data_IF_868385940378
#
_entry.id   IF_868385940378
#
_cell.length_a   1.000
_cell.length_b   1.000
_cell.length_c   1.000
_cell.angle_alpha   90.00
_cell.angle_beta   90.00
_cell.angle_gamma   90.00
#
_symmetry.space_group_name_H-M   'P 1'
#
loop_
_entity.id
_entity.type
_entity.pdbx_description
1 polymer ?
#
# COMPACT_ATOMS: atom_id res chain seq x y z
N UNK A 1 0.45 25.64 -6.17
CA UNK A 1 0.23 24.76 -4.99
C UNK A 1 -1.17 24.09 -5.75
N UNK A 2 -1.20 22.80 -5.86
CA UNK A 2 -3.05 22.48 -5.97
C UNK A 2 -3.45 22.06 -5.30
N UNK A 3 -4.80 22.28 -4.42
CA UNK A 3 -5.21 21.69 -3.27
C UNK A 3 -6.83 21.00 -3.69
N UNK A 4 -6.75 19.73 -3.39
CA UNK A 4 -7.84 19.14 -3.25
C UNK A 4 -8.51 18.47 -2.42
N UNK A 5 -9.38 18.69 -1.83
CA UNK A 5 -10.08 17.98 -0.11
C UNK A 5 -11.90 17.35 -0.68
N UNK A 6 -11.61 16.25 -0.39
CA UNK A 6 -13.04 15.50 -0.33
C UNK A 6 -13.99 16.20 0.34
N UNK A 7 -15.25 16.51 -0.19
CA UNK A 7 -15.88 17.12 -0.25
C UNK A 7 -16.94 17.60 1.51
N UNK A 8 -16.77 16.11 1.98
CA UNK A 8 -16.99 15.63 3.43
C UNK A 8 -16.18 16.31 4.25
N UNK A 9 -14.57 16.48 4.04
CA UNK A 9 -13.59 16.78 5.04
C UNK A 9 -13.75 18.34 4.41
N UNK A 10 -14.16 19.17 3.90
CA UNK A 10 -13.41 20.46 3.82
C UNK A 10 -13.39 21.25 4.93
N UNK A 11 -14.18 21.47 5.83
CA UNK A 11 -14.18 21.68 6.92
C UNK A 11 -12.87 21.65 7.95
N UNK A 12 -11.88 20.73 7.15
CA UNK A 12 -10.36 20.50 7.81
C UNK A 12 -9.13 21.42 7.22
N UNK A 13 -9.97 22.00 5.73
CA UNK A 13 -8.93 23.21 5.19
C UNK A 13 -7.88 23.75 5.60
N UNK A 14 -8.05 24.44 6.89
CA UNK A 14 -7.47 25.21 7.64
C UNK A 14 -5.84 24.18 8.02
N UNK A 15 -6.53 23.38 8.32
CA UNK A 15 -5.48 22.14 9.37
C UNK A 15 -4.34 21.76 8.20
N UNK A 16 -4.86 21.32 7.24
CA UNK A 16 -4.44 20.48 5.96
C UNK A 16 -3.23 21.98 5.59
N UNK A 17 -3.81 22.95 5.40
CA UNK A 17 -2.89 23.99 5.51
C UNK A 17 -1.79 24.30 5.92
N UNK A 18 -1.98 24.33 7.67
CA UNK A 18 -0.93 24.11 8.74
C UNK A 18 0.01 23.09 8.70
N UNK A 19 -0.71 21.90 8.07
CA UNK A 19 -0.20 20.64 8.03
C UNK A 19 1.44 21.22 6.62
N UNK A 20 0.98 21.57 5.25
CA UNK A 20 1.39 21.68 4.09
C UNK A 20 2.65 22.86 4.62
N UNK A 21 2.11 23.34 5.48
CA UNK A 21 3.03 25.07 6.13
C UNK A 21 4.35 24.37 7.07
N UNK A 22 4.26 22.96 7.77
CA UNK A 22 4.68 22.19 8.73
C UNK A 22 4.32 22.91 9.90
N UNK A 23 3.35 23.83 10.38
CA UNK A 23 2.86 24.54 11.60
C UNK A 23 2.05 23.11 12.24
N UNK A 24 2.60 21.85 12.73
CA UNK A 24 1.45 21.19 13.50
C UNK A 24 2.31 19.87 14.03
N UNK A 25 1.48 19.69 14.87
CA UNK A 25 2.57 18.37 16.00
C UNK A 25 2.30 17.24 15.71
N UNK A 26 3.19 16.19 15.03
CA UNK A 26 2.87 14.49 14.88
C UNK A 26 2.65 13.94 16.38
N UNK A 27 1.43 12.90 16.29
CA UNK A 27 1.27 12.23 17.58
C UNK A 27 2.20 11.26 17.76
N UNK A 28 2.40 10.55 16.46
CA UNK A 28 3.27 9.39 16.07
C UNK A 28 3.46 9.61 14.52
N UNK A 29 5.32 9.10 14.63
CA UNK A 29 6.08 8.94 13.15
C UNK A 29 5.99 7.30 12.96
N UNK A 30 5.53 6.72 11.97
CA UNK A 30 5.45 5.58 11.43
C UNK A 30 6.61 5.35 10.82
N UNK A 31 7.34 6.26 9.94
CA UNK A 31 8.08 6.13 8.79
C UNK A 31 8.71 7.32 8.69
N UNK A 32 10.30 7.65 8.87
CA UNK A 32 10.89 8.80 8.57
C UNK A 32 12.00 8.47 7.71
N UNK A 33 12.12 7.79 6.30
CA UNK A 33 12.73 7.59 5.46
C UNK A 33 12.69 8.64 4.03
N UNK A 34 12.28 8.29 2.93
CA UNK A 34 11.94 8.67 1.59
C UNK A 34 10.95 9.04 1.70
N UNK A 35 9.54 9.14 2.34
CA UNK A 35 8.51 9.38 2.49
C UNK A 35 8.44 9.67 4.11
N UNK A 36 7.68 10.41 4.33
CA UNK A 36 7.64 10.84 6.05
C UNK A 36 6.19 9.74 5.99
N UNK A 37 5.90 9.57 7.01
CA UNK A 37 4.24 9.20 7.11
C UNK A 37 3.81 9.32 8.79
N UNK A 38 3.08 10.24 9.24
CA UNK A 38 2.46 10.23 10.36
C UNK A 38 1.47 10.62 10.60
N UNK A 39 0.95 10.35 12.12
CA UNK A 39 -0.23 10.62 12.38
C UNK A 39 -0.75 11.95 13.43
N UNK A 40 -1.39 12.76 12.99
CA UNK A 40 -1.78 14.08 13.43
C UNK A 40 -3.22 13.94 13.81
N UNK A 41 -3.51 14.94 14.56
CA UNK A 41 -5.49 15.87 15.08
C UNK A 41 -5.30 16.34 14.34
N UNK A 42 -6.72 16.82 13.85
CA UNK A 42 -7.39 18.01 13.32
C UNK A 42 -8.79 17.72 13.39
N UNK A 43 -9.30 18.89 14.24
CA UNK A 43 -10.59 18.95 14.77
C UNK A 43 -10.96 17.91 15.63
N UNK A 44 -9.97 17.33 16.37
CA UNK A 44 -10.52 16.34 17.34
C UNK A 44 -10.60 14.77 16.63
N UNK A 45 -10.34 14.63 15.36
CA UNK A 45 -10.22 13.43 13.91
C UNK A 45 -8.93 12.81 13.91
N UNK A 46 -8.42 11.97 13.94
CA UNK A 46 -6.99 11.03 13.49
C UNK A 46 -7.22 10.80 12.23
N UNK A 47 -6.01 11.56 11.58
CA UNK A 47 -5.54 11.33 10.49
C UNK A 47 -4.11 10.96 10.35
N UNK A 48 -3.76 10.46 8.58
CA UNK A 48 -2.40 9.91 8.98
C UNK A 48 -1.87 11.11 7.38
N UNK A 49 -0.77 11.37 7.55
CA UNK A 49 -0.21 12.39 6.60
C UNK A 49 0.99 11.38 5.99
N UNK A 50 1.11 11.25 5.08
CA UNK A 50 1.91 10.49 3.89
C UNK A 50 2.60 11.85 2.69
N UNK A 51 3.76 12.43 3.42
CA UNK A 51 4.67 13.03 2.58
C UNK A 51 5.50 12.34 1.88
N UNK A 52 5.28 13.04 0.36
CA UNK A 52 6.33 12.69 -0.67
C UNK A 52 7.42 13.23 -0.64
N UNK A 53 8.35 13.22 -0.18
CA UNK A 53 9.84 14.20 -0.35
C UNK A 53 9.88 14.42 -1.98
N UNK A 54 10.72 15.99 -1.92
CA UNK A 54 11.17 16.20 -3.30
C UNK A 54 12.04 14.70 -3.78
N UNK A 55 11.35 14.92 -5.00
CA UNK A 55 11.95 14.04 -6.06
C UNK A 55 13.36 14.30 -6.77
N UNK A 56 14.49 13.76 -7.61
CA UNK A 56 15.35 14.23 -8.47
C UNK A 56 14.66 15.06 -9.22
N UNK A 57 15.46 15.87 -10.08
CA UNK A 57 15.18 16.57 -10.74
C UNK A 57 14.29 16.52 -12.70
N UNK A 58 14.59 14.84 -12.91
CA UNK A 58 13.68 14.68 -14.20
C UNK A 58 12.00 14.45 -13.44
N UNK A 59 12.37 13.74 -12.16
CA UNK A 59 10.87 13.33 -11.73
C UNK A 59 10.12 14.70 -11.86
N UNK A 60 11.10 15.27 -11.34
CA UNK A 60 10.17 16.48 -11.23
C UNK A 60 9.78 17.23 -12.43
N UNK A 61 10.20 17.53 -13.12
CA UNK A 61 9.69 17.64 -14.52
C UNK A 61 8.37 16.62 -15.00
N UNK A 62 8.77 15.35 -14.91
CA UNK A 62 7.51 14.18 -15.31
C UNK A 62 6.08 14.56 -14.24
N UNK A 63 6.69 14.90 -12.99
CA UNK A 63 5.88 15.17 -11.93
C UNK A 63 5.32 16.36 -12.83
N UNK A 64 5.12 17.25 -13.04
CA UNK A 64 4.76 18.58 -13.19
C UNK A 64 4.08 18.57 -14.46
N UNK A 65 4.33 17.87 -15.73
CA UNK A 65 3.45 17.75 -16.65
C UNK A 65 3.30 16.93 -17.77
N UNK A 66 3.39 15.46 -17.09
CA UNK A 66 3.40 14.33 -17.96
C UNK A 66 2.80 13.47 -16.93
N UNK A 67 2.61 12.88 -15.85
CA UNK A 67 2.31 12.11 -15.09
C UNK A 67 2.01 12.93 -13.46
N UNK A 68 0.48 12.14 -13.09
CA UNK A 68 0.10 12.67 -11.88
C UNK A 68 0.79 12.06 -10.62
N UNK A 69 1.02 13.04 -9.86
CA UNK A 69 1.76 12.49 -8.50
C UNK A 69 1.70 11.53 -7.60
N UNK A 70 2.51 11.02 -6.52
CA UNK A 70 2.50 9.96 -5.67
C UNK A 70 0.70 10.49 -4.99
N UNK A 71 0.71 11.63 -4.79
CA UNK A 71 -0.20 12.12 -3.47
C UNK A 71 -1.07 12.01 -4.36
N UNK A 72 -1.56 12.75 -5.46
CA UNK A 72 -2.75 12.30 -6.31
C UNK A 72 -3.31 10.97 -7.07
N UNK A 73 -2.24 10.11 -7.53
CA UNK A 73 -3.01 8.43 -7.66
C UNK A 73 -3.03 8.26 -6.61
N UNK A 74 -2.77 8.07 -5.09
CA UNK A 74 -2.81 7.53 -3.96
C UNK A 74 -4.68 7.86 -3.96
N UNK A 75 -4.86 9.33 -3.91
CA UNK A 75 -5.94 9.59 -4.03
C UNK A 75 -7.12 9.19 -4.66
N UNK A 76 -6.93 9.25 -5.95
CA UNK A 76 -7.88 8.40 -7.27
C UNK A 76 -8.10 7.06 -6.71
N UNK A 77 -7.01 6.14 -6.38
CA UNK A 77 -7.14 4.84 -6.58
C UNK A 77 -7.51 4.33 -5.36
N UNK A 78 -7.80 5.70 -4.08
CA UNK A 78 -8.81 5.72 -3.29
C UNK A 78 -9.96 5.46 -3.24
N UNK A 79 -10.26 6.13 -4.32
CA UNK A 79 -11.69 6.60 -4.58
C UNK A 79 -12.21 5.23 -5.62
N UNK A 80 -11.59 5.15 -6.51
CA UNK A 80 -11.06 3.65 -7.47
C UNK A 80 -11.62 2.46 -6.46
N UNK A 81 -10.55 2.50 -5.48
CA UNK A 81 -10.93 1.11 -4.63
C UNK A 81 -12.36 0.93 -4.19
N UNK A 82 -12.76 2.29 -3.84
CA UNK A 82 -14.25 2.14 -2.77
C UNK A 82 -15.19 1.72 -3.94
N UNK A 83 -15.04 2.51 -4.75
CA UNK A 83 -16.17 2.20 -6.18
C UNK A 83 -16.11 0.53 -6.49
N UNK A 84 -15.08 -0.13 -6.37
CA UNK A 84 -14.85 -1.89 -6.21
C UNK A 84 -15.34 -2.04 -4.93
N UNK A 85 -15.65 -1.77 -4.18
CA UNK A 85 -15.82 -2.21 -2.89
C UNK A 85 -14.63 -2.74 -2.48
N UNK A 86 -13.44 -2.46 -2.49
CA UNK A 86 -12.33 -2.62 -1.67
C UNK A 86 -12.14 -1.95 -0.47
N UNK A 87 -11.60 -2.24 0.38
CA UNK A 87 -11.27 -0.97 1.60
C UNK A 87 -10.05 -0.41 1.54
N UNK A 88 -9.98 0.88 1.78
CA UNK A 88 -8.83 1.70 2.14
C UNK A 88 -9.13 2.72 3.10
N UNK A 89 -7.97 3.12 4.08
CA UNK A 89 -8.25 4.34 4.74
C UNK A 89 -9.23 5.57 3.95
N UNK A 90 -9.81 5.80 4.15
CA UNK A 90 -10.95 7.26 4.09
C UNK A 90 -9.90 8.43 2.67
N UNK A 91 -9.97 8.80 1.73
CA UNK A 91 -9.01 9.63 1.05
C UNK A 91 -9.47 10.84 2.05
N UNK A 92 -8.80 12.02 2.60
CA UNK A 92 -9.65 13.39 2.71
C UNK A 92 -8.78 14.07 1.61
N UNK A 93 -7.59 14.40 1.66
CA UNK A 93 -7.11 15.09 0.23
C UNK A 93 -5.87 14.76 -0.07
N UNK A 94 -5.49 15.33 -1.39
CA UNK A 94 -3.62 15.38 -1.10
C UNK A 94 -3.73 17.33 -1.89
N UNK A 95 -2.47 17.26 -1.70
CA UNK A 95 -2.05 18.47 -1.76
C UNK A 95 -0.88 18.69 -2.44
N UNK A 96 -0.26 19.53 -3.88
CA UNK A 96 0.68 19.35 -4.31
C UNK A 96 1.56 20.59 -4.29
N UNK A 97 2.67 21.08 -3.81
CA UNK A 97 3.49 21.59 -3.94
C UNK A 97 4.30 22.14 -4.78
N UNK A 98 4.54 23.26 -5.90
CA UNK A 98 5.32 23.53 -6.47
C UNK A 98 5.97 24.72 -6.28
N UNK A 99 7.43 24.86 -7.14
CA UNK A 99 8.36 26.05 -7.11
C UNK A 99 8.84 26.20 -8.45
N UNK A 100 8.83 27.21 -9.06
CA UNK A 100 9.30 27.81 -10.24
C UNK A 100 8.78 26.80 -11.25
N UNK A 101 7.17 26.83 -11.25
CA UNK A 101 6.53 25.76 -12.15
C UNK A 101 6.72 24.46 -11.92
N UNK A 102 7.70 23.63 -11.05
CA UNK A 102 8.18 22.52 -10.93
C UNK A 102 7.87 21.93 -9.68
N UNK A 103 7.25 20.59 -9.27
CA UNK A 103 6.82 19.89 -8.46
C UNK A 103 7.79 19.53 -7.34
N UNK A 104 7.61 19.68 -6.23
CA UNK A 104 8.54 20.09 -5.20
C UNK A 104 8.41 19.00 -4.19
N UNK A 105 6.82 18.53 -3.82
CA UNK A 105 6.17 17.87 -2.10
C UNK A 105 4.86 17.59 -2.92
N UNK A 106 4.45 16.81 -2.28
CA UNK A 106 3.14 16.10 -2.66
C UNK A 106 2.97 15.36 -1.03
N UNK A 107 1.49 16.00 -0.30
CA UNK A 107 1.03 15.17 0.90
C UNK A 107 -0.09 14.53 0.22
N UNK A 108 -0.48 13.46 0.96
CA UNK A 108 -1.79 12.20 0.80
C UNK A 108 -2.08 12.16 2.37
N UNK A 109 -3.56 12.64 2.38
CA UNK A 109 -4.29 12.50 3.54
C UNK A 109 -5.23 11.81 3.76
N UNK A 110 -5.38 10.98 4.72
CA UNK A 110 -6.65 9.78 5.00
C UNK A 110 -6.44 9.40 6.17
N UNK A 111 -7.92 8.85 6.60
CA UNK A 111 -8.46 8.75 7.97
C UNK A 111 -7.11 7.79 8.49
N UNK A 112 -6.89 8.02 9.84
CA UNK A 112 -6.21 6.90 10.62
C UNK A 112 -7.49 5.62 10.78
N UNK A 113 -6.50 4.62 10.69
CA UNK A 113 -7.46 3.32 11.00
C UNK A 113 -6.61 2.18 12.23
N UNK A 114 -7.04 2.50 13.71
CA UNK A 114 -6.44 1.48 14.18
C UNK A 114 -6.10 0.00 13.77
N UNK A 115 -5.75 -0.46 12.58
CA UNK A 115 -6.15 -1.74 12.42
C UNK A 115 -4.45 -2.19 12.31
N UNK A 116 -4.46 -3.66 12.77
CA UNK A 116 -3.11 -4.02 12.44
C UNK A 116 -2.41 -4.45 11.00
N UNK A 117 -1.04 -4.91 10.99
CA UNK A 117 -0.83 -4.93 9.61
C UNK A 117 -0.72 -6.86 9.44
N UNK A 118 -0.96 -7.43 8.15
CA UNK A 118 -0.75 -8.56 7.82
C UNK A 118 0.73 -9.04 8.02
N UNK A 119 2.08 -8.08 7.81
CA UNK A 119 3.38 -8.28 8.78
C UNK A 119 2.96 -8.70 10.06
N UNK A 120 2.65 -8.12 10.71
CA UNK A 120 2.50 -8.29 12.46
C UNK A 120 2.28 -9.93 12.67
N UNK A 121 0.95 -10.01 11.67
CA UNK A 121 0.23 -11.89 11.89
C UNK A 121 1.42 -12.52 11.34
N UNK A 122 2.15 -12.29 10.34
CA UNK A 122 3.12 -13.20 10.00
C UNK A 122 4.65 -13.47 10.56
N UNK A 123 4.54 -12.28 11.14
CA UNK A 123 6.07 -11.97 12.48
C UNK A 123 5.74 -12.48 13.29
N UNK A 124 4.50 -12.97 13.66
CA UNK A 124 4.34 -13.59 15.33
C UNK A 124 3.79 -12.24 16.17
N UNK A 125 4.27 -10.97 15.64
CA UNK A 125 3.75 -9.81 16.80
C UNK A 125 2.10 -9.47 17.48
N UNK A 126 1.23 -10.20 16.10
CA UNK A 126 -0.18 -10.23 16.50
C UNK A 126 -0.84 -10.79 17.14
N UNK A 127 -1.13 -10.82 17.95
CA UNK A 127 -2.28 -12.13 19.01
C UNK A 127 -2.87 -13.04 18.06
N UNK A 128 -3.63 -12.61 16.90
CA UNK A 128 -4.14 -13.41 15.70
C UNK A 128 -3.17 -14.12 14.71
N UNK A 129 -1.42 -14.38 15.44
CA UNK A 129 -0.78 -14.97 14.32
C UNK A 129 -0.65 -16.01 13.69
N UNK A 130 -0.86 -17.09 14.66
CA UNK A 130 -1.58 -18.18 14.89
C UNK A 130 -2.61 -18.83 14.23
N UNK A 131 -4.06 -17.54 14.07
CA UNK A 131 -5.30 -18.00 13.38
C UNK A 131 -5.21 -18.18 11.94
N UNK A 132 -5.78 -19.10 11.79
CA UNK A 132 -6.07 -20.24 10.90
C UNK A 132 -7.32 -19.62 9.80
N UNK A 133 -8.33 -18.99 10.28
CA UNK A 133 -9.13 -17.73 9.64
C UNK A 133 -8.62 -16.65 9.41
N UNK A 134 -7.96 -16.03 9.51
CA UNK A 134 -7.26 -14.64 9.02
C UNK A 134 -6.18 -15.03 7.76
N UNK A 135 -5.61 -16.22 7.90
CA UNK A 135 -5.21 -16.84 6.81
C UNK A 135 -6.00 -17.12 5.35
N UNK A 136 -7.10 -17.88 5.85
CA UNK A 136 -7.96 -18.43 4.73
C UNK A 136 -8.71 -17.03 4.31
N UNK A 137 -9.49 -16.47 5.25
CA UNK A 137 -9.61 -14.90 4.37
C UNK A 137 -9.03 -14.00 3.96
N UNK A 138 -7.77 -13.98 4.33
CA UNK A 138 -6.65 -13.42 3.81
C UNK A 138 -6.47 -13.66 2.35
N UNK A 139 -6.60 -15.20 1.90
CA UNK A 139 -6.67 -15.28 0.61
C UNK A 139 -8.25 -15.24 -0.44
N UNK A 140 -9.02 -15.36 0.64
CA UNK A 140 -10.51 -15.26 -0.15
C UNK A 140 -10.32 -13.58 -0.43
N UNK A 141 -9.95 -12.49 0.13
CA UNK A 141 -9.44 -11.26 0.02
C UNK A 141 -8.89 -10.94 -1.49
N UNK A 142 -7.51 -11.60 -1.15
CA UNK A 142 -6.88 -11.88 -2.57
C UNK A 142 -7.46 -11.77 -4.06
N UNK A 143 -7.81 -13.10 -3.96
CA UNK A 143 -9.14 -13.72 -4.62
C UNK A 143 -9.49 -12.78 -5.26
N UNK A 144 -11.03 -11.97 -4.47
CA UNK A 144 -11.95 -11.24 -4.73
C UNK A 144 -11.22 -9.63 -5.17
N UNK A 145 -9.71 -9.13 -4.93
CA UNK A 145 -9.25 -8.20 -5.42
C UNK A 145 -8.80 -8.49 -6.31
N UNK A 146 -8.40 -9.71 -7.02
CA UNK A 146 -7.70 -9.87 -8.52
C UNK A 146 -9.13 -10.31 -9.55
N UNK A 147 -10.22 -10.58 -8.71
CA UNK A 147 -11.30 -11.23 -9.79
C UNK A 147 -11.99 -9.95 -10.15
N UNK A 148 -11.94 -8.61 -9.02
CA UNK A 148 -12.13 -7.11 -9.59
C UNK A 148 -11.40 -6.73 -10.29
N UNK A 149 -10.02 -7.53 -10.85
CA UNK A 149 -8.84 -7.01 -12.14
C UNK A 149 -8.44 -5.67 -11.07
N UNK A 150 -7.90 -5.67 -9.72
CA UNK A 150 -7.42 -4.97 -9.35
C UNK A 150 -5.93 -5.59 -8.53
N UNK A 151 -4.67 -5.02 -8.91
CA UNK A 151 -3.51 -5.63 -8.93
C UNK A 151 -2.63 -4.29 -8.13
N UNK A 152 -2.58 -4.55 -6.70
CA UNK A 152 -1.54 -3.74 -5.96
C UNK A 152 -0.07 -4.08 -6.47
N UNK A 153 1.07 -3.40 -7.28
CA UNK A 153 2.21 -2.72 -7.59
C UNK A 153 3.33 -2.95 -6.61
N UNK A 154 2.99 -3.05 -4.92
CA UNK A 154 4.03 -3.02 -4.03
C UNK A 154 2.67 -3.74 -2.95
N UNK A 155 2.67 -4.90 -3.51
CA UNK A 155 2.03 -5.90 -2.76
C UNK A 155 2.66 -6.88 -1.32
N UNK A 156 2.91 -5.39 -0.13
CA UNK A 156 3.82 -6.15 0.75
C UNK A 156 2.56 -5.84 2.05
N UNK A 157 3.23 -7.03 3.06
CA UNK A 157 2.41 -7.63 4.06
C UNK A 157 2.23 -6.31 4.90
N UNK A 158 2.67 -4.96 4.74
CA UNK A 158 3.25 -3.74 5.62
C UNK A 158 1.63 -2.81 4.89
N UNK A 159 1.54 -3.32 3.76
CA UNK A 159 0.56 -2.25 3.26
C UNK A 159 -0.83 -2.94 3.34
N UNK A 160 -0.89 -3.81 3.96
CA UNK A 160 -2.35 -4.68 4.11
C UNK A 160 -2.65 -4.62 5.89
N UNK A 161 -3.96 -4.02 5.96
CA UNK A 161 -4.71 -3.65 7.57
C UNK A 161 -5.48 -4.78 7.34
N UNK A 162 -5.85 -5.34 8.72
CA UNK A 162 -6.93 -6.35 9.02
C UNK A 162 -7.62 -5.64 10.22
N UNK A 163 -8.86 -6.30 10.62
CA UNK A 163 -9.57 -5.94 11.51
C UNK A 163 -10.33 -7.60 11.67
N UNK A 164 -10.73 -8.20 12.38
CA UNK A 164 -11.81 -8.87 13.01
C UNK A 164 -13.01 -8.29 12.70
N UNK A 165 -14.17 -8.93 12.33
CA UNK A 165 -15.55 -8.08 11.95
C UNK A 165 -16.33 -9.27 12.98
N UNK A 166 -16.61 -8.94 13.70
CA UNK A 166 -17.61 -9.67 15.12
C UNK A 166 -19.14 -9.90 14.57
N UNK A 167 -19.58 -8.95 13.89
CA UNK A 167 -20.77 -9.05 13.29
C UNK A 167 -20.72 -10.29 12.47
N UNK A 168 -19.66 -10.19 11.31
CA UNK A 168 -19.37 -11.32 10.38
C UNK A 168 -18.93 -11.96 10.49
N UNK A 169 -18.18 -12.55 11.62
CA UNK A 169 -17.22 -13.61 11.74
C UNK A 169 -16.31 -14.21 11.27
N UNK A 170 -15.66 -12.80 10.36
CA UNK A 170 -14.68 -12.65 9.96
C UNK A 170 -13.44 -11.76 9.55
N UNK A 171 -12.46 -12.03 8.76
CA UNK A 171 -11.46 -10.93 9.15
C UNK A 171 -11.92 -9.64 8.12
N UNK A 172 -11.94 -8.59 7.83
CA UNK A 172 -11.81 -7.58 6.89
C UNK A 172 -10.52 -6.91 6.22
N UNK A 173 -10.04 -6.45 5.32
CA UNK A 173 -8.93 -5.85 5.06
C UNK A 173 -8.93 -4.58 4.33
N UNK A 174 -7.96 -4.20 4.65
CA UNK A 174 -7.79 -2.98 3.45
C UNK A 174 -6.46 -2.12 3.46
N UNK A 175 -6.50 -2.20 1.94
CA UNK A 175 -5.06 -1.93 1.38
C UNK A 175 -4.61 -0.03 1.59
N UNK A 176 -3.26 0.25 1.89
CA UNK A 176 -2.78 1.05 2.16
C UNK A 176 -1.42 1.24 1.50
N UNK A 177 -1.33 2.43 0.89
CA UNK A 177 0.25 2.94 0.64
C UNK A 177 0.06 2.72 -1.27
N UNK A 178 -1.58 3.01 -1.76
CA UNK A 178 -2.40 2.18 -2.82
C UNK A 178 -1.79 3.49 -4.05
N UNK A 179 -0.77 4.20 -4.22
CA UNK A 179 -0.23 5.16 -5.01
C UNK A 179 -0.14 4.74 -6.29
N UNK A 180 0.65 2.95 -6.32
CA UNK A 180 0.92 2.33 -7.27
C UNK A 180 0.16 1.03 -7.68
N UNK A 181 -1.10 1.10 -8.47
CA UNK A 181 -2.07 0.30 -8.66
C UNK A 181 -2.38 -0.05 -9.94
N UNK A 182 -2.79 -1.39 -10.31
CA UNK A 182 -3.25 -1.47 -11.82
C UNK A 182 -4.84 -2.30 -11.69
N UNK A 183 -5.64 -1.45 -12.90
CA UNK A 183 -6.83 -1.97 -12.81
C UNK A 183 -7.13 -1.98 -13.96
N UNK A 184 -8.71 -2.87 -13.50
CA UNK A 184 -9.15 -3.35 -15.29
C UNK A 184 -8.79 -4.79 -15.50
N UNK A 185 -7.94 -5.37 -15.67
CA UNK A 185 -7.40 -6.67 -16.30
C UNK A 185 -7.30 -7.61 -15.01
N UNK A 186 -7.90 -8.89 -15.15
CA UNK A 186 -7.19 -10.24 -14.32
C UNK A 186 -6.24 -9.83 -14.12
N UNK A 187 -5.02 -10.48 -13.08
CA UNK A 187 -3.72 -10.44 -13.10
C UNK A 187 -3.45 -12.29 -13.46
N UNK A 188 -2.65 -12.15 -14.32
CA UNK A 188 -2.25 -13.69 -14.72
C UNK A 188 -1.56 -14.06 -13.30
N UNK A 189 -1.01 -15.73 -14.06
CA UNK A 189 -0.85 -16.51 -12.68
C UNK A 189 0.95 -15.91 -12.56
N UNK A 190 1.51 -15.28 -13.38
CA UNK A 190 2.62 -14.55 -13.12
C UNK A 190 2.80 -13.85 -12.17
N UNK A 191 1.93 -12.78 -12.66
CA UNK A 191 2.02 -11.73 -11.84
C UNK A 191 1.45 -11.92 -10.12
N UNK A 192 0.62 -13.08 -10.17
CA UNK A 192 -0.04 -13.02 -9.13
C UNK A 192 1.42 -13.42 -7.51
N UNK A 193 1.62 -14.46 -8.67
CA UNK A 193 2.97 -14.84 -7.90
C UNK A 193 4.35 -14.11 -7.57
N UNK A 194 4.43 -13.28 -8.17
CA UNK A 194 5.44 -11.67 -8.29
C UNK A 194 4.74 -11.30 -7.40
N UNK A 195 3.23 -10.93 -7.40
CA UNK A 195 2.69 -10.52 -5.95
C UNK A 195 2.78 -10.66 -4.11
N UNK A 196 3.05 -11.80 -4.13
CA UNK A 196 2.98 -12.81 -3.49
C UNK A 196 4.51 -12.81 -2.77
N UNK A 197 5.56 -12.68 -3.67
CA UNK A 197 7.14 -13.03 -3.54
C UNK A 197 7.36 -11.30 -3.21
N UNK A 198 7.02 -10.19 -3.04
CA UNK A 198 6.76 -9.02 -2.54
C UNK A 198 6.07 -9.47 -0.95
N UNK A 199 5.48 -10.02 -0.81
CA UNK A 199 4.65 -9.58 0.85
C UNK A 199 5.83 -10.12 1.49
N UNK A 200 6.71 -10.34 1.89
CA UNK A 200 8.10 -10.35 2.53
C UNK A 200 7.89 -10.96 3.86
N UNK A 201 7.23 -12.17 3.65
CA UNK A 201 7.39 -13.03 5.01
C UNK A 201 8.07 -14.87 4.57
N UNK A 202 8.25 -15.46 5.79
CA UNK A 202 8.95 -16.61 5.38
C UNK A 202 8.32 -17.44 4.11
N UNK A 203 9.49 -18.39 3.76
CA UNK A 203 9.00 -18.61 2.54
C UNK A 203 8.00 -20.26 2.32
N UNK A 204 7.36 -20.63 3.61
CA UNK A 204 6.66 -21.56 3.99
C UNK A 204 5.08 -21.42 3.88
N UNK A 205 5.07 -19.91 4.59
CA UNK A 205 4.15 -19.70 4.92
C UNK A 205 3.25 -18.33 3.11
N UNK A 206 4.89 -18.10 2.61
CA UNK A 206 4.01 -17.95 0.96
C UNK A 206 4.21 -19.54 -0.10
N UNK A 207 4.83 -20.19 0.07
CA UNK A 207 4.42 -21.52 -0.16
C UNK A 207 2.41 -21.82 0.20
N UNK A 208 2.26 -21.90 1.13
CA UNK A 208 0.93 -22.22 1.92
C UNK A 208 0.20 -21.27 0.67
N UNK A 209 0.44 -20.15 1.24
CA UNK A 209 -0.64 -18.95 0.01
C UNK A 209 -0.55 -19.42 -1.08
N UNK A 210 0.52 -19.56 -1.75
CA UNK A 210 0.66 -19.94 -3.48
C UNK A 210 -0.43 -21.09 -3.72
N UNK A 211 -0.25 -22.44 -2.73
CA UNK A 211 -1.39 -23.57 -3.16
C UNK A 211 -2.86 -23.16 -2.52
N UNK A 212 -2.93 -22.81 -1.67
CA UNK A 212 -3.84 -22.25 -1.10
C UNK A 212 -4.83 -21.20 -2.43
N UNK A 213 -4.25 -20.16 -2.77
CA UNK A 213 -4.83 -19.34 -3.85
C UNK A 213 -4.69 -20.31 -5.13
N UNK A 214 -3.66 -21.12 -5.74
CA UNK A 214 -4.11 -21.73 -6.92
C UNK A 214 -5.30 -22.74 -6.94
N UNK A 215 -5.54 -23.79 -5.38
CA UNK A 215 -6.52 -24.71 -5.03
C UNK A 215 -8.46 -23.91 -5.27
N UNK A 216 -8.52 -22.86 -5.13
CA UNK A 216 -9.25 -21.84 -5.51
C UNK A 216 -10.00 -21.21 -6.39
N UNK A 217 -8.59 -21.13 -7.67
CA UNK A 217 -9.04 -20.16 -8.59
C UNK A 217 -8.71 -21.22 -9.72
N UNK A 218 -8.71 -23.15 -9.47
CA UNK A 218 -8.55 -23.61 -10.77
C UNK A 218 -7.56 -23.85 -11.38
N UNK A 219 -6.76 -22.68 -11.30
CA UNK A 219 -5.27 -22.52 -11.51
C UNK A 219 -4.19 -23.54 -11.75
N UNK A 220 -3.53 -23.70 -12.50
CA UNK A 220 -2.72 -25.10 -12.96
C UNK A 220 -1.72 -24.74 -11.53
N UNK A 221 -1.44 -25.45 -10.53
CA UNK A 221 -0.51 -25.61 -9.25
C UNK A 221 1.16 -25.88 -10.02
N UNK A 222 0.92 -26.24 -10.61
CA UNK A 222 2.63 -26.66 -11.36
C UNK A 222 3.07 -25.38 -11.70
N UNK A 223 2.50 -24.51 -12.75
CA UNK A 223 2.44 -23.29 -13.02
C UNK A 223 2.55 -22.44 -12.46
N UNK A 224 1.61 -22.39 -11.30
CA UNK A 224 1.87 -21.38 -10.03
C UNK A 224 3.27 -21.63 -9.04
N UNK A 225 3.34 -22.63 -8.89
CA UNK A 225 4.10 -23.03 -8.08
C UNK A 225 5.88 -22.56 -9.17
N UNK A 226 5.88 -22.59 -10.10
CA UNK A 226 7.39 -22.76 -10.97
C UNK A 226 7.28 -21.02 -11.16
N UNK A 227 6.24 -19.89 -10.89
CA UNK A 227 6.29 -19.09 -11.14
C UNK A 227 6.80 -18.12 -10.24
N UNK A 228 5.77 -18.88 -8.81
CA UNK A 228 6.41 -18.66 -7.47
C UNK A 228 8.19 -18.52 -7.28
N UNK A 229 8.44 -19.67 -7.57
CA UNK A 229 9.80 -20.15 -7.56
C UNK A 229 10.78 -19.12 -8.56
N UNK A 230 10.45 -19.09 -9.57
CA UNK A 230 11.13 -18.44 -10.70
C UNK A 230 11.33 -16.68 -10.15
N UNK A 231 10.58 -16.24 -9.82
CA UNK A 231 10.68 -14.72 -8.88
C UNK A 231 11.31 -14.82 -7.56
N UNK A 232 10.82 -15.41 -6.58
CA UNK A 232 11.66 -15.80 -5.72
C UNK A 232 13.28 -16.57 -5.92
N UNK A 233 13.69 -17.17 -6.76
CA UNK A 233 15.25 -17.07 -7.28
C UNK A 233 15.66 -15.37 -7.66
N UNK A 234 15.00 -15.12 -8.64
CA UNK A 234 15.53 -13.73 -9.37
C UNK A 234 15.35 -12.80 -8.58
N UNK A 235 14.56 -12.52 -7.33
CA UNK A 235 14.54 -11.54 -5.92
C UNK A 235 16.02 -11.85 -5.35
N UNK A 236 16.33 -13.51 -5.15
CA UNK A 236 17.34 -13.38 -4.35
C UNK A 236 18.93 -13.50 -4.74
N UNK A 237 18.71 -13.45 -6.59
CA UNK A 237 19.93 -13.28 -7.09
C UNK A 237 19.83 -11.72 -7.37
N UNK A 238 18.80 -10.96 -7.32
CA UNK A 238 18.67 -9.49 -7.22
C UNK A 238 19.79 -8.84 -6.14
N UNK A 239 19.41 -9.51 -5.00
CA UNK A 239 19.76 -9.04 -3.67
C UNK A 239 21.38 -9.30 -3.30
N UNK A 240 21.55 -10.49 -3.66
CA UNK A 240 23.25 -10.63 -3.68
C UNK A 240 24.12 -10.16 -4.69
N UNK A 241 23.73 -9.61 -5.84
CA UNK A 241 24.10 -8.65 -6.61
C UNK A 241 24.42 -7.45 -5.99
N UNK A 242 23.44 -7.03 -5.28
CA UNK A 242 23.16 -5.48 -4.91
C UNK A 242 24.44 -5.58 -3.53
N UNK A 243 24.12 -6.76 -2.64
CA UNK A 243 25.21 -7.08 -1.76
C UNK A 243 26.44 -6.95 -2.41
N UNK A 244 27.00 -7.50 -3.14
CA UNK A 244 28.32 -7.78 -3.53
C UNK A 244 28.22 -6.08 -4.32
N UNK A 245 27.79 -5.61 -5.20
CA UNK A 245 28.14 -4.05 -5.39
C UNK A 245 27.92 -3.02 -4.77
N UNK A 246 27.61 -3.54 -3.56
CA UNK A 246 27.76 -2.43 -2.17
C UNK A 246 29.03 -2.86 -1.56
N UNK A 247 29.61 -4.04 -1.19
CA UNK A 247 31.02 -4.08 -1.19
C UNK A 247 31.94 -3.45 -1.60
N UNK A 248 32.09 -3.51 -2.35
CA UNK A 248 32.66 -2.87 -3.85
C UNK A 248 33.05 -1.69 -3.55
N UNK A 249 31.72 -0.86 -3.14
CA UNK A 249 31.98 1.03 -3.06
C UNK A 249 32.04 1.32 -1.57
N UNK A 250 32.61 0.71 -0.78
CA UNK A 250 33.15 0.49 0.44
C UNK A 250 34.36 0.31 1.30
#
# INVERSE_FOLDING_TARGET
>A
MNVFINRQYEHLRDDIMRVVAGDYVAVKVYCHKRNVVEKVVMQGGEYVVKTYKRPNFLNRVVYSFLRKSKAERAFLNARRLYGLGVDTPSPVAYVEVYKHGLFTRGYYIAEFVPYSTMRDAFTGMAPESDDVRLKRDFVNFALSLHGKGVLPLDFNSGNIFYRYDDLAGEYRFALTDINRMRFGKQPSVFEVMRSFEQFGVQVDALYKLAVYYSSYTERDLELSMFAFLYYRLRSRVKHAFKEKVSRYHK
#
